data_IF_181428239378
#
_entry.id   IF_181428239378
#
_cell.length_a   1.000
_cell.length_b   1.000
_cell.length_c   1.000
_cell.angle_alpha   90.00
_cell.angle_beta   90.00
_cell.angle_gamma   90.00
#
_symmetry.space_group_name_H-M   'P 1'
#
loop_
_entity.id
_entity.type
_entity.pdbx_description
1 polymer ?
#
# COMPACT_ATOMS: atom_id res chain seq x y z
N UNK A 1 23.72 45.06 17.92
CA UNK A 1 24.20 45.43 19.21
C UNK A 1 25.71 44.71 19.39
N UNK A 2 26.70 45.53 19.24
CA UNK A 2 27.95 45.47 19.42
C UNK A 2 28.53 47.05 20.41
N UNK A 3 29.19 47.11 21.44
CA UNK A 3 30.13 47.97 21.83
C UNK A 3 31.56 47.27 21.69
N UNK A 4 32.63 47.69 21.56
CA UNK A 4 32.97 49.63 21.44
C UNK A 4 34.13 49.30 21.02
N UNK A 5 34.93 50.09 20.50
CA UNK A 5 36.40 50.83 20.50
C UNK A 5 36.82 51.24 21.52
N UNK A 6 38.15 50.75 21.87
CA UNK A 6 39.11 52.07 22.48
C UNK A 6 40.10 51.99 23.90
N UNK A 7 41.65 51.50 23.72
CA UNK A 7 42.85 52.58 23.14
C UNK A 7 44.15 52.46 23.65
N UNK A 8 45.00 52.29 23.24
CA UNK A 8 46.51 52.49 23.77
C UNK A 8 47.03 51.36 24.89
N UNK A 9 48.03 51.24 24.45
CA UNK A 9 49.47 51.63 23.88
C UNK A 9 50.60 51.62 24.93
N UNK A 10 51.23 50.89 25.55
CA UNK A 10 52.71 51.38 26.17
C UNK A 10 53.41 49.90 25.72
N UNK A 11 55.00 50.20 25.35
CA UNK A 11 56.15 49.94 24.99
C UNK A 11 56.63 49.62 26.61
N UNK A 12 57.35 48.41 26.35
CA UNK A 12 58.30 48.24 27.69
C UNK A 12 59.17 47.12 27.35
N UNK A 13 60.43 47.13 27.03
CA UNK A 13 61.25 45.86 26.71
C UNK A 13 62.25 45.66 27.74
N UNK A 14 62.26 44.93 28.99
CA UNK A 14 63.19 44.32 29.28
C UNK A 14 63.34 43.00 29.51
N UNK A 15 64.44 42.47 28.96
CA UNK A 15 64.77 41.28 29.05
C UNK A 15 64.58 40.77 30.62
N UNK A 16 64.31 39.34 30.44
CA UNK A 16 64.49 38.34 31.81
C UNK A 16 64.42 36.79 30.97
N UNK A 17 64.96 36.26 32.47
CA UNK A 17 65.81 34.77 31.41
C UNK A 17 64.46 33.73 31.44
N UNK A 18 64.76 32.91 30.17
CA UNK A 18 64.08 32.36 29.79
C UNK A 18 65.11 30.72 30.49
N UNK A 19 64.29 30.22 31.53
CA UNK A 19 65.01 28.64 32.00
C UNK A 19 63.78 27.96 32.53
N UNK A 20 64.08 26.49 32.26
CA UNK A 20 63.20 25.25 32.65
C UNK A 20 62.28 24.59 32.03
N UNK A 21 62.32 24.16 30.73
CA UNK A 21 61.95 22.89 30.40
C UNK A 21 62.38 22.09 29.72
N UNK A 22 63.93 21.47 30.73
CA UNK A 22 64.39 20.39 30.02
C UNK A 22 63.69 19.08 29.94
N UNK A 23 63.85 18.98 28.19
CA UNK A 23 62.98 17.91 27.86
C UNK A 23 64.57 16.87 27.59
N UNK A 24 64.55 16.20 27.98
CA UNK A 24 65.75 15.04 27.53
C UNK A 24 65.14 14.17 26.45
N UNK A 25 65.60 14.25 25.30
CA UNK A 25 65.50 13.64 23.97
C UNK A 25 66.45 13.60 22.74
N UNK A 26 67.50 12.92 23.47
CA UNK A 26 68.23 12.39 22.12
C UNK A 26 68.41 12.34 20.50
N UNK A 27 68.41 13.92 20.34
CA UNK A 27 68.54 14.00 18.82
C UNK A 27 69.82 13.29 17.95
N UNK A 28 69.98 11.78 17.76
CA UNK A 28 70.76 11.18 17.28
C UNK A 28 71.12 12.10 15.75
N UNK A 29 72.43 12.47 16.06
CA UNK A 29 72.58 13.07 14.44
C UNK A 29 72.91 11.89 13.93
N UNK A 30 72.60 11.51 12.20
CA UNK A 30 72.71 11.13 11.67
C UNK A 30 74.07 11.52 10.11
N UNK A 31 74.60 10.35 9.71
CA UNK A 31 75.32 10.62 8.29
C UNK A 31 74.61 9.87 6.98
N UNK A 32 74.31 8.48 7.73
CA UNK A 32 73.86 7.38 6.35
C UNK A 32 72.01 6.66 7.37
N UNK A 33 71.49 6.28 6.84
CA UNK A 33 70.84 5.31 7.21
C UNK A 33 71.09 4.80 8.11
N UNK A 34 72.05 3.62 7.79
CA UNK A 34 72.68 2.81 8.84
C UNK A 34 72.93 2.98 10.22
N UNK A 35 72.94 4.21 10.31
CA UNK A 35 73.67 4.95 12.03
C UNK A 35 72.17 5.48 12.63
N UNK A 36 70.81 5.01 11.83
CA UNK A 36 69.53 5.43 12.62
C UNK A 36 68.83 3.73 12.36
N UNK A 37 67.61 3.66 13.29
CA UNK A 37 66.72 2.55 13.32
C UNK A 37 66.70 2.06 12.25
N UNK A 38 66.04 0.49 12.37
CA UNK A 38 66.06 0.24 10.54
C UNK A 38 64.33 0.80 10.51
N UNK A 39 63.83 1.21 11.24
CA UNK A 39 62.58 2.19 11.08
C UNK A 39 62.47 3.52 10.76
N UNK A 40 63.47 3.81 10.82
CA UNK A 40 64.09 5.22 10.52
C UNK A 40 65.09 5.44 9.23
N UNK A 41 65.31 6.79 8.47
CA UNK A 41 66.03 7.05 7.59
C UNK A 41 66.95 8.28 7.94
N UNK A 42 67.76 8.72 7.45
CA UNK A 42 68.78 10.00 7.88
C UNK A 42 68.30 10.75 6.99
N UNK A 43 67.48 12.04 7.17
CA UNK A 43 67.34 12.90 6.35
C UNK A 43 67.56 14.70 7.06
N UNK A 44 68.15 15.49 5.92
CA UNK A 44 68.94 16.32 7.21
C UNK A 44 69.75 16.53 8.25
N UNK A 45 70.66 14.98 8.39
CA UNK A 45 71.25 15.08 9.29
C UNK A 45 70.90 14.34 10.78
N UNK A 46 69.37 14.32 10.92
CA UNK A 46 68.75 13.31 11.60
C UNK A 46 68.27 12.61 11.34
N UNK A 47 67.74 11.09 12.27
CA UNK A 47 66.79 10.45 11.66
C UNK A 47 65.54 10.70 11.95
N UNK A 48 64.45 10.57 11.11
CA UNK A 48 63.13 10.95 11.00
C UNK A 48 62.76 9.05 10.69
N UNK A 49 61.37 8.91 10.96
CA UNK A 49 60.67 7.89 10.79
C UNK A 49 60.34 7.65 9.24
N UNK A 50 60.52 5.87 8.93
CA UNK A 50 60.04 6.20 7.37
C UNK A 50 58.84 6.06 7.25
N UNK A 51 58.37 6.48 6.27
CA UNK A 51 56.87 6.38 5.74
C UNK A 51 56.16 4.83 6.19
N UNK A 52 54.71 5.24 7.50
CA UNK A 52 54.14 4.35 8.17
C UNK A 52 55.04 3.43 9.17
N UNK A 53 55.83 4.15 9.60
CA UNK A 53 56.93 3.73 10.51
C UNK A 53 56.63 4.07 11.87
N UNK A 54 56.66 3.82 13.44
CA UNK A 54 55.98 5.08 14.33
C UNK A 54 57.04 4.25 15.65
N UNK A 55 57.25 5.51 16.27
CA UNK A 55 57.36 5.05 17.69
C UNK A 55 56.34 4.86 18.99
N UNK A 56 55.10 5.57 18.88
CA UNK A 56 53.60 5.53 18.96
C UNK A 56 52.74 6.08 18.40
N UNK A 57 51.98 6.16 18.99
CA UNK A 57 50.67 6.64 18.45
C UNK A 57 50.35 7.80 18.23
N UNK A 58 51.12 8.67 18.33
CA UNK A 58 50.98 9.82 18.22
C UNK A 58 51.64 10.05 16.42
N UNK A 59 52.60 9.42 16.29
CA UNK A 59 53.16 9.50 14.52
C UNK A 59 52.51 8.69 13.42
N UNK A 60 50.93 8.33 14.02
CA UNK A 60 50.50 7.54 13.10
C UNK A 60 49.27 8.09 12.81
N UNK A 61 48.15 8.11 11.57
CA UNK A 61 47.32 9.24 11.64
C UNK A 61 46.04 8.62 12.22
N UNK A 62 44.85 9.70 12.40
CA UNK A 62 43.79 8.95 13.29
C UNK A 62 43.04 8.09 13.45
N UNK A 63 43.03 7.20 12.27
CA UNK A 63 42.72 5.84 11.79
C UNK A 63 43.44 4.78 12.24
N UNK A 64 44.88 5.23 12.56
CA UNK A 64 45.92 4.08 12.68
C UNK A 64 46.47 3.56 14.45
N UNK A 65 47.16 2.76 14.57
CA UNK A 65 47.67 2.67 16.24
C UNK A 65 49.02 2.49 15.87
N UNK A 66 50.25 2.58 16.74
CA UNK A 66 51.40 2.30 16.42
C UNK A 66 51.41 0.70 17.24
N UNK A 67 51.84 -0.42 16.30
CA UNK A 67 52.13 -1.65 16.41
C UNK A 67 53.61 -1.48 16.68
N UNK A 68 54.16 -1.46 17.97
CA UNK A 68 55.17 -1.13 18.81
C UNK A 68 56.05 -2.39 18.36
N UNK A 69 55.73 -3.68 18.23
CA UNK A 69 56.78 -4.95 18.19
C UNK A 69 57.40 -5.14 16.83
N UNK A 70 56.25 -3.89 15.47
CA UNK A 70 56.88 -3.97 14.77
C UNK A 70 57.17 -2.73 14.08
N UNK A 71 56.85 -1.67 14.62
CA UNK A 71 57.13 -0.09 14.59
C UNK A 71 56.59 -0.09 13.52
N UNK A 72 55.46 0.27 12.90
CA UNK A 72 54.60 0.22 12.12
C UNK A 72 53.47 0.43 12.75
N UNK A 73 52.95 1.76 12.06
CA UNK A 73 51.30 2.10 11.79
C UNK A 73 50.30 0.44 11.21
N UNK A 74 49.43 -0.08 12.23
CA UNK A 74 48.51 -0.61 11.72
C UNK A 74 47.23 0.12 11.45
N UNK A 75 46.26 0.03 10.98
CA UNK A 75 44.98 0.26 10.85
C UNK A 75 44.30 -0.09 11.76
N UNK A 76 43.37 0.98 12.84
CA UNK A 76 42.63 0.49 13.94
C UNK A 76 41.32 -0.10 14.01
N UNK A 77 41.10 -1.43 14.68
CA UNK A 77 39.85 -1.71 14.49
C UNK A 77 38.70 -0.91 14.30
N UNK A 78 37.27 -1.24 13.02
CA UNK A 78 36.29 -0.15 12.49
C UNK A 78 36.80 0.90 11.68
N UNK A 79 38.38 1.00 11.22
CA UNK A 79 39.06 2.18 10.24
C UNK A 79 38.93 0.89 9.08
N UNK A 80 39.48 1.62 7.85
CA UNK A 80 40.12 1.10 7.01
C UNK A 80 41.14 2.38 6.02
N UNK A 81 41.31 1.57 5.37
CA UNK A 81 42.64 2.58 3.80
C UNK A 81 42.04 1.70 2.68
N UNK A 82 41.23 0.67 2.52
CA UNK A 82 40.90 0.19 1.58
C UNK A 82 39.38 -0.56 1.56
N UNK A 83 39.05 -1.43 0.47
CA UNK A 83 37.76 -2.07 0.90
C UNK A 83 38.00 -3.85 0.81
N UNK A 84 39.21 -3.88 0.97
CA UNK A 84 39.62 -5.49 1.73
C UNK A 84 39.79 -5.47 2.85
N UNK A 85 39.46 -4.21 3.48
CA UNK A 85 39.43 -4.37 5.06
C UNK A 85 38.30 -4.27 5.58
N UNK A 86 37.10 -4.03 4.57
CA UNK A 86 35.75 -4.30 5.01
C UNK A 86 34.75 -5.45 4.94
N UNK A 87 33.69 -5.36 5.34
CA UNK A 87 33.52 -7.07 5.13
C UNK A 87 32.34 -6.94 3.78
N UNK A 88 32.28 -7.69 3.12
CA UNK A 88 31.55 -7.38 1.95
C UNK A 88 30.80 -6.84 1.41
N UNK A 89 29.40 -6.46 2.28
CA UNK A 89 28.47 -5.24 2.30
C UNK A 89 28.84 -4.12 2.44
N UNK A 90 30.08 -3.93 3.00
CA UNK A 90 30.53 -2.05 3.15
C UNK A 90 32.01 -2.25 2.13
N UNK A 91 31.84 -0.78 2.33
CA UNK A 91 32.46 -0.52 1.37
C UNK A 91 33.88 0.73 2.34
N UNK A 92 35.07 0.93 1.29
CA UNK A 92 35.69 1.98 2.61
C UNK A 92 35.94 3.19 2.44
N UNK A 93 34.99 4.18 3.05
CA UNK A 93 34.84 5.15 2.68
C UNK A 93 36.21 6.18 3.16
N UNK A 94 36.68 6.85 1.98
CA UNK A 94 38.41 7.50 1.99
C UNK A 94 38.45 8.47 3.24
N UNK A 95 37.16 9.29 3.02
CA UNK A 95 37.11 10.76 3.72
C UNK A 95 37.21 10.23 5.06
N UNK A 96 36.11 9.45 5.56
CA UNK A 96 36.44 8.95 6.97
C UNK A 96 37.12 8.37 8.19
N UNK A 97 37.78 7.57 6.96
CA UNK A 97 38.00 6.10 7.00
C UNK A 97 37.49 4.43 7.87
N UNK A 98 35.89 5.02 8.05
CA UNK A 98 35.87 4.29 8.23
C UNK A 98 34.56 3.13 7.37
N UNK A 99 33.99 2.09 7.60
CA UNK A 99 33.68 1.13 6.44
C UNK A 99 31.91 1.40 6.81
N UNK A 100 31.48 1.79 5.33
CA UNK A 100 30.28 2.12 5.74
C UNK A 100 29.53 0.85 4.74
N UNK A 101 27.85 0.91 5.22
CA UNK A 101 27.84 -0.03 4.46
C UNK A 101 27.49 0.19 3.01
N UNK A 102 27.13 -0.48 1.94
CA UNK A 102 27.08 -0.17 0.94
C UNK A 102 25.66 0.30 0.08
N UNK A 103 25.18 1.13 -0.78
CA UNK A 103 24.04 1.23 -0.80
C UNK A 103 22.86 -0.36 -0.86
N UNK A 104 22.03 -0.29 -0.96
CA UNK A 104 21.30 -1.66 -0.80
C UNK A 104 21.44 -2.71 -0.12
N UNK A 105 22.62 -2.05 1.11
CA UNK A 105 22.77 -3.15 2.00
C UNK A 105 22.72 -2.66 3.57
N UNK A 106 22.81 -3.47 4.18
CA UNK A 106 22.31 -3.21 5.81
C UNK A 106 22.75 -4.09 6.78
N UNK A 107 23.38 -3.49 7.91
CA UNK A 107 23.49 -4.40 9.25
C UNK A 107 22.67 -3.84 10.39
N UNK A 108 21.90 -2.79 10.15
CA UNK A 108 20.19 -2.61 10.95
C UNK A 108 19.60 -1.79 10.00
N UNK A 109 18.16 -1.99 11.07
CA UNK A 109 17.03 -1.03 10.13
C UNK A 109 17.34 0.24 10.17
N UNK A 110 18.22 0.98 11.02
CA UNK A 110 18.31 2.22 10.63
C UNK A 110 19.11 2.29 9.26
N UNK A 111 19.88 1.95 8.61
CA UNK A 111 20.56 1.47 7.43
C UNK A 111 20.08 1.29 6.31
N UNK A 112 18.34 1.20 6.38
CA UNK A 112 17.39 0.99 5.23
C UNK A 112 16.44 2.28 5.42
N UNK A 113 15.63 2.36 4.42
CA UNK A 113 14.67 3.26 4.30
C UNK A 113 13.46 2.93 5.05
N UNK A 114 12.41 3.72 5.66
CA UNK A 114 11.47 3.79 6.61
C UNK A 114 10.47 3.09 6.28
N UNK A 115 10.62 1.92 5.45
CA UNK A 115 9.48 1.42 4.75
C UNK A 115 9.97 -0.15 4.68
N UNK A 116 11.28 -0.13 5.09
CA UNK A 116 12.18 -1.24 4.91
C UNK A 116 12.35 -1.72 6.21
N UNK A 117 12.98 -3.18 6.17
CA UNK A 117 14.05 -3.79 7.40
C UNK A 117 15.21 -4.27 6.42
N UNK A 118 15.94 -4.71 7.42
CA UNK A 118 17.03 -5.43 7.41
C UNK A 118 16.93 -6.68 7.54
N UNK A 119 17.42 -7.70 6.38
CA UNK A 119 17.53 -9.39 6.53
C UNK A 119 19.17 -8.97 6.97
N UNK A 120 19.33 -9.76 8.21
CA UNK A 120 20.54 -9.42 8.85
C UNK A 120 21.23 -10.75 8.86
N UNK A 121 20.33 -11.96 7.61
CA UNK A 121 21.20 -13.39 7.19
C UNK A 121 21.52 -13.10 5.82
N UNK A 122 20.83 -11.86 4.66
CA UNK A 122 21.55 -11.55 3.48
C UNK A 122 21.75 -9.95 3.50
N UNK A 123 22.51 -9.51 4.52
CA UNK A 123 22.76 -8.15 4.86
C UNK A 123 21.84 -7.20 3.50
N UNK A 124 20.58 -7.36 3.05
CA UNK A 124 19.98 -6.43 2.59
C UNK A 124 18.52 -6.06 3.02
N UNK A 125 18.33 -4.74 2.48
CA UNK A 125 17.01 -4.19 2.81
C UNK A 125 16.07 -4.86 1.83
N UNK A 126 15.42 -5.05 2.80
CA UNK A 126 13.58 -6.04 2.55
C UNK A 126 12.63 -4.97 2.60
N UNK A 127 11.91 -5.38 1.79
CA UNK A 127 10.26 -4.38 2.11
C UNK A 127 9.69 -4.51 3.20
N UNK A 128 8.92 -4.18 4.20
CA UNK A 128 8.53 -4.55 5.55
C UNK A 128 6.74 -5.40 4.84
N UNK A 129 6.17 -5.88 5.51
CA UNK A 129 4.96 -6.43 5.39
C UNK A 129 3.90 -5.27 4.77
N UNK A 130 3.45 -5.35 3.63
CA UNK A 130 2.57 -4.39 3.21
C UNK A 130 3.21 -3.35 2.18
N UNK A 131 4.41 -3.41 2.21
CA UNK A 131 5.55 -2.66 1.48
C UNK A 131 6.43 -3.25 0.42
N UNK A 132 6.59 -3.07 -0.47
CA UNK A 132 7.52 -3.59 -2.04
C UNK A 132 8.20 -2.93 -2.68
N UNK A 133 9.59 -3.49 -3.24
CA UNK A 133 10.55 -3.06 -4.19
C UNK A 133 9.84 -2.53 -5.68
N UNK A 134 9.41 -3.95 -5.88
CA UNK A 134 8.63 -3.89 -7.18
C UNK A 134 7.66 -4.87 -7.21
N UNK A 135 6.81 -5.58 -8.49
CA UNK A 135 6.01 -5.84 -8.80
C UNK A 135 6.16 -7.04 -7.48
N UNK A 136 7.24 -7.82 -7.83
CA UNK A 136 7.38 -9.42 -7.52
C UNK A 136 7.34 -9.74 -6.14
N UNK A 137 7.03 -8.21 -5.20
CA UNK A 137 7.16 -8.69 -3.88
C UNK A 137 6.08 -8.43 -3.46
N UNK A 138 5.30 -8.54 -4.01
CA UNK A 138 3.25 -8.16 -4.09
C UNK A 138 3.05 -9.88 -4.44
N UNK A 139 1.43 -9.50 -3.93
CA UNK A 139 0.80 -11.08 -4.60
C UNK A 139 0.18 -11.07 -6.01
N UNK A 140 0.22 -12.08 -6.64
CA UNK A 140 -0.22 -11.78 -8.02
C UNK A 140 -1.18 -11.21 -8.87
N UNK A 141 -2.26 -10.70 -7.67
CA UNK A 141 -3.00 -9.41 -7.95
C UNK A 141 -2.97 -8.28 -7.62
N UNK A 142 -1.61 -8.22 -7.23
CA UNK A 142 -1.18 -6.89 -6.48
C UNK A 142 0.07 -6.29 -8.04
N UNK A 143 0.09 -4.77 -7.49
CA UNK A 143 1.61 -4.17 -8.25
C UNK A 143 1.71 -3.46 -7.15
N UNK A 144 3.09 -3.15 -7.30
CA UNK A 144 3.91 -2.04 -6.03
C UNK A 144 3.92 -0.64 -7.06
N UNK A 145 2.45 0.10 -5.76
CA UNK A 145 2.34 1.35 -6.06
C UNK A 145 3.55 2.56 -5.61
N UNK A 146 2.98 3.51 -5.90
CA UNK A 146 4.35 4.79 -5.90
C UNK A 146 4.77 4.97 -4.55
N UNK A 147 3.79 4.88 -3.20
CA UNK A 147 4.43 4.49 -2.02
C UNK A 147 4.82 3.63 -1.21
N UNK A 148 5.36 2.98 -2.07
CA UNK A 148 6.10 1.21 -2.14
C UNK A 148 5.11 1.11 -1.27
N UNK A 149 3.79 0.62 -1.57
CA UNK A 149 2.85 -0.01 -1.35
C UNK A 149 2.03 -1.13 -2.57
N UNK A 150 1.88 -2.30 -1.33
CA UNK A 150 0.95 -3.36 -2.36
C UNK A 150 -0.27 -2.67 -2.53
N UNK A 151 -0.62 -2.79 -3.94
CA UNK A 151 -2.02 -2.26 -3.86
C UNK A 151 -2.49 -2.85 -4.87
N UNK A 152 -3.99 -3.54 -5.22
CA UNK A 152 -4.95 -4.20 -5.48
C UNK A 152 -4.85 -3.68 -7.28
N UNK A 153 -4.16 -4.61 -8.31
CA UNK A 153 -4.92 -4.43 -9.54
C UNK A 153 -6.26 -4.37 -9.91
N UNK A 154 -7.07 -3.19 -10.90
CA UNK A 154 -7.95 -3.22 -11.67
C UNK A 154 -9.17 -4.16 -11.20
N UNK A 155 -10.68 -3.92 -10.85
CA UNK A 155 -10.79 -4.71 -10.40
C UNK A 155 -10.59 -6.18 -9.14
N UNK A 156 -9.73 -5.86 -8.41
CA UNK A 156 -9.19 -6.29 -7.19
C UNK A 156 -8.87 -5.77 -6.15
N UNK A 157 -8.89 -6.15 -4.47
CA UNK A 157 -9.14 -5.65 -3.95
C UNK A 157 -8.39 -6.53 -2.17
N UNK A 158 -8.05 -5.45 -1.96
CA UNK A 158 -7.28 -6.06 -0.30
C UNK A 158 -8.42 -5.63 1.05
N UNK A 159 -9.33 -4.48 0.80
CA UNK A 159 -10.42 -4.03 1.83
C UNK A 159 -11.71 -3.58 0.64
N UNK A 160 -12.63 -3.56 1.21
CA UNK A 160 -14.01 -2.74 1.19
C UNK A 160 -13.88 -1.56 0.00
N UNK A 161 -12.80 -0.89 0.95
CA UNK A 161 -12.51 0.50 0.42
C UNK A 161 -11.63 0.96 -1.30
N UNK A 162 -10.82 -0.04 -1.79
CA UNK A 162 -10.72 -0.17 -2.55
C UNK A 162 -11.69 -0.40 -3.65
N UNK A 163 -13.04 -1.15 -3.88
CA UNK A 163 -13.31 -1.37 -4.71
C UNK A 163 -14.77 0.03 -4.63
N UNK A 164 -15.81 -0.17 -5.57
CA UNK A 164 -16.64 1.12 -5.62
C UNK A 164 -17.20 0.87 -4.80
N UNK A 165 -18.41 2.21 -4.72
CA UNK A 165 -19.17 2.32 -3.57
C UNK A 165 -20.22 0.80 -3.53
N UNK A 166 -20.83 0.68 -4.52
CA UNK A 166 -21.39 -0.70 -4.81
C UNK A 166 -21.41 -1.71 -4.86
N UNK A 167 -19.72 -1.94 -4.29
CA UNK A 167 -19.12 -3.10 -5.06
C UNK A 167 -18.69 -3.53 -3.02
N UNK A 168 -18.03 -4.48 -2.80
CA UNK A 168 -18.06 -5.25 -1.48
C UNK A 168 -16.45 -6.35 -2.13
N UNK A 169 -15.53 -6.16 -1.14
CA UNK A 169 -14.24 -7.20 -1.95
C UNK A 169 -14.46 -8.77 -1.15
N UNK A 170 -14.85 -9.61 -1.78
CA UNK A 170 -14.61 -10.99 -1.95
C UNK A 170 -13.31 -11.54 -1.68
N UNK A 171 -12.85 -11.43 -0.03
CA UNK A 171 -11.72 -11.92 0.42
C UNK A 171 -11.42 -13.10 -0.01
N UNK A 172 -12.47 -14.33 -0.66
CA UNK A 172 -11.97 -15.37 -0.95
C UNK A 172 -10.42 -15.28 -2.29
N UNK A 173 -11.38 -14.32 -3.43
CA UNK A 173 -11.12 -14.45 -4.62
C UNK A 173 -10.49 -13.06 -5.07
N UNK A 174 -10.05 -11.75 -4.20
CA UNK A 174 -9.93 -10.76 -3.82
C UNK A 174 -10.54 -10.00 -5.11
N UNK A 175 -11.52 -10.20 -5.17
CA UNK A 175 -12.62 -9.40 -6.84
C UNK A 175 -12.87 -8.19 -5.78
N UNK A 176 -12.86 -7.73 -6.52
CA UNK A 176 -14.26 -6.49 -5.90
C UNK A 176 -15.75 -7.39 -6.64
N UNK A 177 -16.49 -7.44 -6.09
CA UNK A 177 -18.24 -8.04 -6.36
C UNK A 177 -19.42 -7.26 -6.13
N UNK A 178 -20.44 -6.95 -6.96
CA UNK A 178 -21.27 -6.39 -6.61
C UNK A 178 -21.91 -6.20 -5.01
N UNK A 179 -22.47 -5.46 -4.66
CA UNK A 179 -23.56 -5.86 -3.16
C UNK A 179 -24.82 -6.28 -3.67
N UNK A 180 -25.66 -6.96 -2.79
CA UNK A 180 -26.70 -7.63 -3.11
C UNK A 180 -27.53 -6.32 -3.45
N UNK A 181 -28.24 -6.50 -4.84
CA UNK A 181 -28.64 -5.87 -5.06
C UNK A 181 -28.59 -4.50 -6.47
N UNK A 182 -27.21 -5.01 -6.07
CA UNK A 182 -26.66 -4.40 -7.11
C UNK A 182 -25.69 -5.00 -8.17
N UNK A 183 -25.33 -4.30 -9.67
CA UNK A 183 -24.38 -5.07 -10.45
C UNK A 183 -23.57 -4.57 -11.19
N UNK A 184 -22.50 -5.28 -12.10
CA UNK A 184 -21.85 -4.88 -12.94
C UNK A 184 -22.58 -5.17 -14.26
N UNK A 185 -23.09 -6.17 -14.79
CA UNK A 185 -23.22 -7.21 -15.75
C UNK A 185 -24.92 -8.17 -14.82
N UNK A 186 -26.11 -8.44 -16.37
CA UNK A 186 -26.94 -8.81 -16.10
C UNK A 186 -26.84 -10.12 -15.00
N UNK A 187 -25.93 -11.17 -15.62
CA UNK A 187 -25.41 -12.14 -14.36
C UNK A 187 -25.25 -12.16 -13.00
N UNK A 188 -25.25 -10.63 -12.48
CA UNK A 188 -24.88 -10.67 -11.00
C UNK A 188 -26.18 -10.07 -10.52
N UNK A 189 -27.51 -10.20 -11.50
CA UNK A 189 -28.84 -10.25 -10.81
C UNK A 189 -29.50 -11.33 -10.66
N UNK A 190 -30.48 -11.83 -10.02
CA UNK A 190 -31.56 -12.95 -10.30
C UNK A 190 -31.77 -13.11 -11.43
N UNK A 191 -32.29 -14.60 -11.93
CA UNK A 191 -32.83 -15.03 -13.72
C UNK A 191 -34.07 -13.82 -14.34
N UNK A 192 -35.05 -13.43 -13.00
CA UNK A 192 -36.16 -11.93 -13.40
C UNK A 192 -36.02 -10.61 -12.83
N UNK A 193 -34.30 -10.19 -13.23
CA UNK A 193 -34.00 -8.69 -13.08
C UNK A 193 -32.96 -8.99 -14.03
N UNK A 194 -32.72 -7.52 -14.74
CA UNK A 194 -31.42 -6.84 -15.58
C UNK A 194 -30.89 -5.81 -14.81
N UNK A 195 -29.35 -5.80 -15.30
CA UNK A 195 -28.41 -4.56 -14.45
C UNK A 195 -28.78 -3.69 -14.97
N UNK A 196 -29.27 -2.34 -14.68
CA UNK A 196 -29.48 -1.33 -14.87
C UNK A 196 -28.99 0.01 -14.36
N UNK A 197 -27.96 0.74 -14.36
CA UNK A 197 -27.13 1.30 -14.10
C UNK A 197 -26.55 1.06 -12.24
N UNK A 198 -26.31 -0.16 -12.52
CA UNK A 198 -25.67 -0.91 -11.00
C UNK A 198 -26.21 -1.21 -10.37
N UNK A 199 -27.73 -0.98 -10.60
CA UNK A 199 -28.74 -1.71 -9.70
C UNK A 199 -29.15 -2.89 -10.11
N UNK A 200 -29.87 -4.02 -10.05
CA UNK A 200 -30.79 -4.96 -10.49
C UNK A 200 -32.02 -4.36 -10.33
N UNK A 201 -32.50 -4.18 -11.32
CA UNK A 201 -34.04 -4.04 -11.77
C UNK A 201 -34.53 -4.91 -12.41
N UNK A 202 -35.95 -4.98 -12.28
CA UNK A 202 -37.13 -6.09 -12.36
C UNK A 202 -37.43 -5.63 -13.92
N UNK A 203 -36.74 -7.08 -14.82
CA UNK A 203 -37.70 -7.24 -15.71
C UNK A 203 -39.19 -6.80 -16.09
N UNK A 204 -39.31 -6.12 -17.48
CA UNK A 204 -40.52 -6.28 -18.02
C UNK A 204 -41.71 -7.68 -17.67
N UNK A 205 -42.82 -7.68 -16.93
CA UNK A 205 -43.65 -8.50 -16.64
C UNK A 205 -42.95 -8.94 -15.74
N UNK A 206 -42.11 -9.38 -15.17
CA UNK A 206 -41.34 -9.55 -14.02
C UNK A 206 -41.82 -9.02 -12.25
N UNK A 207 -41.85 -9.54 -11.79
CA UNK A 207 -42.24 -8.87 -10.05
C UNK A 207 -41.43 -9.58 -8.95
N UNK A 208 -40.96 -8.50 -7.71
CA UNK A 208 -40.43 -8.94 -6.53
C UNK A 208 -41.78 -8.21 -5.69
N UNK A 209 -42.81 -7.74 -5.98
CA UNK A 209 -43.95 -7.55 -5.17
C UNK A 209 -44.83 -6.89 -5.95
N UNK A 210 -46.34 -6.55 -5.58
CA UNK A 210 -47.40 -6.36 -6.01
C UNK A 210 -47.56 -4.73 -6.89
N UNK A 211 -46.16 -4.00 -6.02
CA UNK A 211 -45.82 -2.55 -6.99
C UNK A 211 -45.59 -2.15 -8.06
N UNK A 212 -44.45 -3.64 -8.55
CA UNK A 212 -44.10 -3.93 -9.84
C UNK A 212 -44.49 -4.16 -11.05
N UNK A 213 -45.91 -4.45 -10.61
CA UNK A 213 -46.90 -5.11 -11.06
C UNK A 213 -48.05 -3.63 -12.21
N UNK A 214 -49.07 -4.01 -13.02
CA UNK A 214 -50.13 -3.12 -13.35
C UNK A 214 -51.13 -2.76 -12.08
N UNK A 215 -52.03 -2.08 -11.88
CA UNK A 215 -53.17 -2.13 -11.30
C UNK A 215 -54.29 -3.14 -10.99
N UNK A 216 -54.24 -3.72 -12.14
CA UNK A 216 -54.82 -5.19 -12.44
C UNK A 216 -54.23 -6.55 -12.43
N UNK A 217 -53.14 -6.30 -11.57
CA UNK A 217 -52.21 -7.44 -11.80
C UNK A 217 -51.50 -7.64 -10.46
N UNK A 218 -51.20 -8.64 -10.35
CA UNK A 218 -50.49 -9.15 -8.68
C UNK A 218 -49.50 -9.67 -8.83
N UNK A 219 -48.55 -10.18 -8.49
CA UNK A 219 -47.18 -10.70 -8.23
C UNK A 219 -47.58 -11.98 -8.04
N UNK A 220 -46.67 -12.89 -8.66
CA UNK A 220 -46.96 -14.16 -8.50
C UNK A 220 -45.37 -13.92 -8.03
N UNK A 221 -44.90 -14.24 -6.94
CA UNK A 221 -44.09 -14.73 -6.19
C UNK A 221 -43.16 -15.86 -6.21
N UNK A 222 -44.12 -16.91 -6.50
CA UNK A 222 -42.98 -18.52 -6.67
C UNK A 222 -42.62 -18.28 -8.31
N UNK A 223 -42.95 -17.58 -9.00
CA UNK A 223 -42.95 -17.15 -10.86
C UNK A 223 -41.58 -16.21 -11.28
N UNK A 224 -42.07 -14.96 -9.87
CA UNK A 224 -41.86 -13.60 -9.97
C UNK A 224 -42.15 -13.30 -11.49
N UNK A 225 -43.45 -13.20 -12.01
CA UNK A 225 -44.10 -12.91 -12.47
C UNK A 225 -45.43 -12.16 -12.58
N UNK A 226 -45.69 -11.17 -13.09
CA UNK A 226 -47.38 -10.50 -12.85
C UNK A 226 -48.37 -11.18 -13.66
N UNK A 227 -49.64 -11.86 -13.42
CA UNK A 227 -50.48 -12.27 -13.42
C UNK A 227 -51.35 -11.32 -13.13
N UNK A 228 -52.98 -11.88 -13.93
CA UNK A 228 -53.76 -11.09 -13.89
C UNK A 228 -54.54 -10.93 -12.35
N UNK A 229 -55.10 -9.98 -11.64
CA UNK A 229 -56.01 -10.18 -10.11
C UNK A 229 -57.37 -11.20 -10.75
N UNK A 230 -57.45 -11.66 -9.70
CA UNK A 230 -59.19 -12.40 -9.51
C UNK A 230 -59.80 -11.81 -10.69
N UNK A 231 -60.63 -11.83 -11.37
CA UNK A 231 -61.78 -11.55 -12.20
C UNK A 231 -61.51 -9.94 -12.77
N UNK A 232 -59.89 -9.69 -13.37
CA UNK A 232 -59.06 -8.88 -14.39
C UNK A 232 -58.80 -9.46 -15.29
N UNK A 233 -59.32 -8.71 -16.35
CA UNK A 233 -58.74 -9.56 -17.58
C UNK A 233 -58.06 -8.01 -18.98
N UNK A 234 -57.33 -8.85 -19.85
CA UNK A 234 -56.93 -8.03 -20.96
C UNK A 234 -57.83 -8.53 -21.75
N UNK A 235 -58.45 -9.71 -22.40
CA UNK A 235 -59.15 -9.93 -23.17
C UNK A 235 -60.55 -10.66 -23.02
N UNK A 236 -60.86 -10.94 -24.09
CA UNK A 236 -62.87 -11.68 -23.67
C UNK A 236 -61.97 -13.14 -23.34
N UNK A 237 -60.75 -13.81 -23.58
CA UNK A 237 -60.25 -15.00 -23.33
C UNK A 237 -60.19 -15.32 -21.96
N UNK A 238 -59.98 -14.46 -21.24
CA UNK A 238 -59.13 -14.62 -19.75
C UNK A 238 -60.77 -14.69 -18.69
N UNK A 239 -62.20 -14.61 -19.56
CA UNK A 239 -63.40 -14.25 -18.53
C UNK A 239 -63.82 -16.07 -19.01
N UNK A 240 -65.32 -15.79 -17.78
CA UNK A 240 -65.87 -17.32 -18.45
C UNK A 240 -66.79 -17.07 -19.54
N UNK A 241 -67.29 -18.07 -19.92
CA UNK A 241 -67.69 -18.12 -21.03
C UNK A 241 -68.97 -17.07 -21.07
N UNK A 242 -69.92 -17.12 -20.14
CA UNK A 242 -71.12 -16.01 -19.76
C UNK A 242 -70.39 -14.89 -19.59
N UNK A 243 -69.21 -14.51 -19.79
CA UNK A 243 -68.68 -12.72 -19.24
C UNK A 243 -67.96 -12.27 -20.74
N UNK A 244 -68.21 -10.88 -20.47
CA UNK A 244 -66.53 -10.17 -21.51
C UNK A 244 -66.00 -8.95 -20.75
N UNK A 245 -64.75 -9.50 -21.46
CA UNK A 245 -63.82 -8.37 -21.08
C UNK A 245 -64.32 -6.87 -21.04
N UNK A 246 -64.17 -6.00 -20.25
CA UNK A 246 -64.34 -4.39 -20.23
C UNK A 246 -62.89 -3.86 -20.39
N UNK A 247 -62.71 -3.94 -21.00
CA UNK A 247 -61.59 -2.93 -21.42
C UNK A 247 -60.94 -2.17 -20.84
N UNK A 248 -62.20 -0.89 -20.57
CA UNK A 248 -61.86 0.34 -19.60
C UNK A 248 -61.56 0.32 -18.66
N UNK A 249 -62.46 -0.36 -17.81
CA UNK A 249 -61.77 -1.18 -15.88
C UNK A 249 -61.10 -1.95 -16.05
N UNK A 250 -60.68 -3.04 -17.04
CA UNK A 250 -60.07 -4.15 -17.36
C UNK A 250 -60.55 -5.45 -16.06
N UNK A 251 -62.07 -5.52 -16.22
CA UNK A 251 -62.85 -6.63 -15.36
C UNK A 251 -63.89 -6.97 -16.31
N UNK A 252 -63.72 -8.19 -15.65
CA UNK A 252 -64.57 -9.61 -16.34
C UNK A 252 -65.92 -9.02 -15.67
N UNK A 253 -66.79 -8.09 -16.64
CA UNK A 253 -68.60 -8.46 -16.42
C UNK A 253 -69.56 -9.36 -17.10
N UNK A 254 -70.60 -9.09 -16.23
CA UNK A 254 -71.44 -10.41 -17.26
C UNK A 254 -72.25 -10.26 -18.32
N UNK A 255 -72.38 -10.35 -19.77
CA UNK A 255 -72.55 -10.49 -20.72
C UNK A 255 -74.17 -9.97 -20.76
N UNK A 256 -74.79 -9.01 -21.63
CA UNK A 256 -76.05 -9.01 -21.02
C UNK A 256 -76.90 -10.09 -20.99
N UNK A 257 -77.81 -10.46 -20.16
CA UNK A 257 -78.92 -11.08 -19.95
C UNK A 257 -78.02 -12.24 -18.86
N UNK A 258 -76.62 -11.45 -18.56
CA UNK A 258 -76.22 -13.38 -17.46
C UNK A 258 -75.81 -12.55 -16.36
N UNK A 259 -75.35 -13.24 -15.11
CA UNK A 259 -75.76 -12.46 -14.11
C UNK A 259 -73.97 -12.99 -13.04
N UNK A 260 -73.31 -12.66 -12.05
CA UNK A 260 -72.99 -13.08 -11.18
C UNK A 260 -73.75 -13.57 -9.76
N UNK A 261 -74.02 -12.41 -9.61
CA UNK A 261 -75.40 -12.04 -8.49
C UNK A 261 -76.57 -11.61 -9.05
N UNK A 262 -77.61 -10.72 -8.18
CA UNK A 262 -78.40 -10.89 -8.40
C UNK A 262 -78.53 -8.87 -8.62
N UNK A 263 -77.19 -8.68 -7.88
CA UNK A 263 -77.03 -7.12 -8.46
C UNK A 263 -76.73 -6.83 -9.88
N UNK A 264 -76.39 -7.73 -10.16
CA UNK A 264 -76.15 -7.91 -12.03
C UNK A 264 -77.50 -7.76 -12.64
N UNK A 265 -78.84 -8.12 -12.50
CA UNK A 265 -80.02 -8.22 -13.42
C UNK A 265 -80.41 -7.14 -12.36
N UNK A 266 -81.51 -6.60 -13.95
CA UNK A 266 -82.69 -5.52 -13.24
C UNK A 266 -83.89 -5.85 -12.46
N UNK A 267 -84.12 -4.59 -12.51
CA UNK A 267 -85.18 -4.72 -10.90
C UNK A 267 -86.60 -6.06 -11.02
N UNK A 268 -86.41 -6.68 -9.67
CA UNK A 268 -87.11 -7.53 -9.84
C UNK A 268 -86.71 -9.41 -10.43
N UNK A 269 -85.70 -8.96 -10.71
CA UNK A 269 -84.69 -10.43 -11.32
C UNK A 269 -83.95 -10.51 -10.53
N UNK A 270 -83.98 -12.23 -10.24
CA UNK A 270 -83.07 -12.81 -9.13
C UNK A 270 -82.01 -13.78 -10.31
N UNK A 271 -80.78 -13.40 -10.08
CA UNK A 271 -80.04 -14.54 -10.69
C UNK A 271 -79.66 -15.73 -10.52
N UNK A 272 -79.54 -16.71 -11.11
CA UNK A 272 -79.93 -17.75 -10.92
C UNK A 272 -78.51 -18.38 -11.31
N UNK A 273 -77.11 -18.51 -10.26
CA UNK A 273 -76.12 -19.01 -10.17
C UNK A 273 -75.71 -20.05 -10.56
N UNK A 274 -76.85 -20.88 -11.04
CA UNK A 274 -76.41 -22.10 -11.71
C UNK A 274 -75.94 -22.35 -13.18
N UNK A 275 -76.99 -21.42 -13.88
CA UNK A 275 -76.41 -21.32 -14.97
C UNK A 275 -76.65 -19.56 -15.40
N UNK A 276 -75.98 -18.78 -14.53
CA UNK A 276 -75.34 -17.70 -14.96
C UNK A 276 -76.37 -17.00 -15.44
N UNK A 277 -77.87 -17.00 -15.57
CA UNK A 277 -78.99 -15.96 -15.94
C UNK A 277 -79.69 -15.59 -15.06
N UNK A 278 -80.21 -14.07 -15.39
CA UNK A 278 -81.48 -13.13 -15.10
C UNK A 278 -82.59 -13.88 -15.08
N UNK A 279 -83.42 -13.97 -14.64
CA UNK A 279 -84.80 -14.84 -14.07
C UNK A 279 -86.04 -13.73 -13.55
#
# INVERSE_FOLDING_TARGET
>A
MNPMIFILGFLVLLSGCIDLGSGSGNTKQCSADSDCKPYQTCSGGSCVLKAGACESDRDCDFYQVCDRRNNQCIVKEGFCVDNNQCKLHQFCNLTTKKCDVRPGFCEKNSDCESWQTCDTKTFRCVARAGYCVNDKDCQSWERCGLMNRCEPLPGRCNVDGDCRSYEKCDKKSNRCVPKDGFCNVDGDCKNWEYCNNNKCVVLPGRCNSNSDCAQWETCNMRKNICELAPGRCVSNSDCQSWQYCDIGVKMCKPQPGRCASSQDCREGQICDTMTNTCR
#
